data_IF_173938900420
#
_entry.id   IF_173938900420
#
_cell.length_a   1.000
_cell.length_b   1.000
_cell.length_c   1.000
_cell.angle_alpha   90.00
_cell.angle_beta   90.00
_cell.angle_gamma   90.00
#
_symmetry.space_group_name_H-M   'P 1'
#
loop_
_entity.id
_entity.type
_entity.pdbx_description
1 polymer ?
#
# COMPACT_ATOMS: atom_id res chain seq x y z
N UNK A 1 -73.97 -32.10 -50.08
CA UNK A 1 -73.08 -32.21 -48.43
C UNK A 1 -71.69 -32.84 -48.81
N UNK A 2 -71.08 -33.58 -49.47
CA UNK A 2 -69.93 -33.77 -49.75
C UNK A 2 -68.61 -33.38 -49.94
N UNK A 3 -68.86 -32.34 -50.79
CA UNK A 3 -67.99 -31.14 -51.61
C UNK A 3 -67.89 -29.87 -50.38
N UNK A 4 -68.58 -30.02 -49.59
CA UNK A 4 -68.31 -28.70 -48.27
C UNK A 4 -67.26 -29.47 -46.93
N UNK A 5 -67.62 -30.89 -46.85
CA UNK A 5 -66.81 -31.52 -45.80
C UNK A 5 -65.20 -31.01 -46.24
N UNK A 6 -64.96 -31.51 -47.86
CA UNK A 6 -63.52 -31.62 -48.33
C UNK A 6 -62.99 -30.31 -48.37
N UNK A 7 -64.12 -28.94 -48.66
CA UNK A 7 -63.17 -28.13 -48.83
C UNK A 7 -62.78 -27.50 -47.15
N UNK A 8 -63.92 -27.57 -46.45
CA UNK A 8 -63.40 -27.92 -44.62
C UNK A 8 -62.30 -28.07 -44.33
N UNK A 9 -61.76 -29.37 -44.76
CA UNK A 9 -61.10 -30.02 -44.28
C UNK A 9 -59.72 -30.23 -44.99
N UNK A 10 -59.68 -29.24 -46.14
CA UNK A 10 -58.66 -28.91 -47.23
C UNK A 10 -58.30 -27.76 -45.99
N UNK A 11 -59.28 -26.31 -46.00
CA UNK A 11 -58.80 -25.38 -45.14
C UNK A 11 -58.18 -25.43 -43.23
N UNK A 12 -58.75 -26.35 -43.17
CA UNK A 12 -58.08 -26.67 -41.94
C UNK A 12 -56.81 -27.57 -41.98
N UNK A 13 -56.57 -28.21 -43.03
CA UNK A 13 -55.32 -28.44 -43.27
C UNK A 13 -54.22 -27.77 -43.88
N UNK A 14 -54.73 -26.60 -44.37
CA UNK A 14 -54.12 -25.14 -45.06
C UNK A 14 -53.28 -24.35 -44.24
N UNK A 15 -54.73 -24.28 -42.41
CA UNK A 15 -54.02 -23.69 -41.43
C UNK A 15 -53.16 -24.36 -40.64
N UNK A 16 -53.34 -25.59 -40.57
CA UNK A 16 -52.37 -26.15 -39.66
C UNK A 16 -50.81 -26.47 -40.33
N UNK A 17 -50.77 -26.33 -41.82
CA UNK A 17 -49.68 -25.50 -42.29
C UNK A 17 -48.76 -24.73 -42.14
N UNK A 18 -49.94 -23.57 -41.79
CA UNK A 18 -49.72 -21.93 -41.37
C UNK A 18 -48.82 -22.23 -40.35
N UNK A 19 -49.92 -23.01 -38.61
CA UNK A 19 -49.48 -23.06 -37.50
C UNK A 19 -47.64 -23.17 -37.28
N UNK A 20 -47.90 -24.54 -38.09
CA UNK A 20 -46.39 -25.52 -37.83
C UNK A 20 -45.23 -24.59 -38.75
N UNK A 21 -45.70 -23.72 -39.33
CA UNK A 21 -44.87 -22.97 -40.00
C UNK A 21 -44.45 -21.55 -39.52
N UNK A 22 -45.45 -21.20 -38.07
CA UNK A 22 -45.37 -20.23 -37.72
C UNK A 22 -44.56 -20.59 -36.04
N UNK A 23 -44.45 -21.64 -35.96
CA UNK A 23 -44.28 -22.03 -34.40
C UNK A 23 -42.18 -23.25 -35.10
N UNK A 24 -42.35 -23.43 -36.25
CA UNK A 24 -40.84 -23.44 -36.89
C UNK A 24 -39.79 -21.77 -36.77
N UNK A 25 -40.37 -20.83 -37.40
CA UNK A 25 -40.15 -19.83 -37.26
C UNK A 25 -39.62 -19.10 -35.73
N UNK A 26 -40.60 -19.46 -34.90
CA UNK A 26 -40.62 -19.04 -33.52
C UNK A 26 -39.47 -19.94 -32.94
N UNK A 27 -39.07 -21.09 -33.06
CA UNK A 27 -37.87 -21.97 -32.68
C UNK A 27 -36.70 -21.38 -33.03
N UNK A 28 -36.65 -20.88 -34.14
CA UNK A 28 -35.44 -19.80 -35.04
C UNK A 28 -34.91 -18.74 -34.41
N UNK A 29 -35.99 -18.00 -34.30
CA UNK A 29 -35.87 -16.70 -33.46
C UNK A 29 -35.21 -16.97 -32.25
N UNK A 30 -36.24 -18.06 -31.14
CA UNK A 30 -35.21 -18.08 -30.04
C UNK A 30 -33.90 -18.69 -29.86
N UNK A 31 -33.20 -19.66 -30.66
CA UNK A 31 -32.34 -20.45 -31.15
C UNK A 31 -30.96 -19.07 -30.98
N UNK A 32 -31.77 -18.27 -32.06
CA UNK A 32 -30.18 -16.87 -32.35
C UNK A 32 -30.01 -15.81 -31.07
N UNK A 33 -31.17 -16.20 -30.69
CA UNK A 33 -31.34 -14.89 -29.53
C UNK A 33 -30.98 -15.42 -28.00
N UNK A 34 -30.61 -16.77 -28.18
CA UNK A 34 -29.85 -18.13 -26.49
C UNK A 34 -28.59 -17.98 -27.37
N UNK A 35 -28.01 -18.17 -28.24
CA UNK A 35 -26.95 -17.86 -28.97
C UNK A 35 -26.01 -16.27 -28.71
N UNK A 36 -26.74 -15.38 -28.86
CA UNK A 36 -26.22 -14.09 -28.52
C UNK A 36 -26.61 -14.05 -27.05
N UNK A 37 -26.64 -14.30 -26.01
CA UNK A 37 -26.90 -14.30 -24.74
C UNK A 37 -25.44 -15.16 -24.43
N UNK A 38 -25.09 -16.44 -25.28
CA UNK A 38 -24.11 -17.09 -24.78
C UNK A 38 -22.73 -16.37 -25.20
N UNK A 39 -22.82 -15.53 -26.18
CA UNK A 39 -21.15 -14.44 -26.43
C UNK A 39 -21.44 -13.41 -26.05
N UNK A 40 -22.30 -12.95 -25.33
CA UNK A 40 -22.47 -12.16 -24.23
C UNK A 40 -21.88 -12.35 -22.74
N UNK A 41 -21.79 -13.53 -22.24
CA UNK A 41 -21.16 -13.91 -21.54
C UNK A 41 -19.84 -14.29 -21.84
N UNK A 42 -19.69 -14.62 -22.72
CA UNK A 42 -18.35 -14.76 -22.68
C UNK A 42 -17.41 -13.46 -23.31
N UNK A 43 -17.37 -12.49 -23.57
CA UNK A 43 -16.81 -11.34 -23.35
C UNK A 43 -16.62 -10.82 -21.66
N UNK A 44 -17.48 -10.99 -21.50
CA UNK A 44 -17.26 -10.43 -19.97
C UNK A 44 -16.80 -11.18 -18.33
N UNK A 45 -16.34 -12.62 -19.19
CA UNK A 45 -14.95 -13.04 -18.05
C UNK A 45 -14.16 -12.77 -18.81
N UNK A 46 -13.47 -12.13 -19.70
CA UNK A 46 -12.47 -11.77 -20.84
C UNK A 46 -12.11 -10.43 -19.78
N UNK A 47 -12.98 -9.55 -19.59
CA UNK A 47 -12.70 -8.58 -19.01
C UNK A 47 -12.51 -8.12 -17.96
N UNK A 48 -12.93 -9.14 -16.69
CA UNK A 48 -12.84 -9.89 -15.15
C UNK A 48 -11.54 -10.12 -14.86
N UNK A 49 -10.52 -10.87 -16.00
CA UNK A 49 -9.42 -11.45 -15.92
C UNK A 49 -8.36 -10.29 -16.22
N UNK A 50 -9.03 -8.87 -16.87
CA UNK A 50 -7.80 -8.08 -17.12
C UNK A 50 -7.73 -7.25 -16.03
N UNK A 51 -8.90 -6.44 -15.28
CA UNK A 51 -9.04 -6.11 -14.13
C UNK A 51 -8.54 -6.59 -12.85
N UNK A 52 -8.34 -7.70 -12.88
CA UNK A 52 -7.83 -8.92 -11.63
C UNK A 52 -6.02 -8.62 -11.80
N UNK A 53 -5.58 -8.81 -12.56
CA UNK A 53 -4.23 -8.56 -12.88
C UNK A 53 -3.49 -6.92 -13.10
N UNK A 54 -4.29 -6.29 -13.08
CA UNK A 54 -3.88 -4.78 -13.08
C UNK A 54 -3.57 -4.43 -11.67
N UNK A 55 -5.14 -4.68 -10.15
CA UNK A 55 -5.02 -4.97 -9.04
C UNK A 55 -4.06 -5.34 -8.70
N UNK A 56 -3.28 -6.78 -9.11
CA UNK A 56 -2.11 -7.28 -8.57
C UNK A 56 -1.19 -6.80 -8.65
N UNK A 57 -1.11 -5.81 -10.00
CA UNK A 57 0.66 -4.83 -10.09
C UNK A 57 0.38 -3.77 -9.02
N UNK A 58 -0.76 -3.08 -9.09
CA UNK A 58 -0.56 -2.22 -7.98
C UNK A 58 -0.64 -2.62 -6.59
N UNK A 59 -1.12 -3.44 -6.07
CA UNK A 59 -0.73 -4.27 -4.56
C UNK A 59 0.93 -4.88 -4.76
N UNK A 60 1.19 -5.11 -5.63
CA UNK A 60 2.39 -5.28 -5.22
C UNK A 60 3.57 -3.94 -5.20
N UNK A 61 3.05 -2.84 -6.17
CA UNK A 61 3.79 -1.47 -5.74
C UNK A 61 3.64 -1.19 -4.69
N UNK A 62 2.57 -1.12 -3.92
CA UNK A 62 2.15 -0.77 -2.27
C UNK A 62 2.69 -1.45 -1.58
N UNK A 63 2.75 -2.77 -1.32
CA UNK A 63 4.15 -3.50 -0.78
C UNK A 63 5.38 -3.07 -0.50
N UNK A 64 5.72 -3.13 -2.06
CA UNK A 64 7.43 -1.92 -2.51
C UNK A 64 7.76 -1.11 -1.73
N UNK A 65 6.56 0.04 -1.56
CA UNK A 65 6.22 1.36 -1.06
C UNK A 65 6.29 1.13 0.49
N UNK A 66 5.28 -0.04 0.89
CA UNK A 66 5.28 0.10 2.35
C UNK A 66 6.56 -1.16 3.16
N UNK A 67 7.27 -1.31 2.16
CA UNK A 67 8.75 -2.09 2.89
C UNK A 67 9.62 -1.39 2.74
N UNK A 68 9.78 0.24 2.38
CA UNK A 68 10.85 1.23 2.78
C UNK A 68 10.22 2.29 4.01
N UNK A 69 9.91 1.46 5.05
CA UNK A 69 10.51 1.92 6.17
C UNK A 69 11.69 2.57 6.26
N UNK A 70 12.07 4.59 6.08
CA UNK A 70 12.87 4.85 6.25
C UNK A 70 13.50 4.28 7.65
N UNK A 71 14.54 3.54 7.51
CA UNK A 71 14.95 2.83 8.79
C UNK A 71 15.77 3.85 8.78
N UNK A 72 15.22 4.72 9.92
CA UNK A 72 16.75 6.02 10.63
C UNK A 72 17.44 5.30 11.56
N UNK A 73 18.88 5.76 11.60
CA UNK A 73 19.65 5.23 12.09
C UNK A 73 20.33 6.28 13.67
N UNK A 74 19.63 5.33 14.62
CA UNK A 74 19.49 6.31 15.74
C UNK A 74 20.58 6.15 16.74
N UNK A 75 21.21 7.18 17.08
CA UNK A 75 22.45 7.23 18.00
C UNK A 75 22.18 7.46 19.41
N UNK A 76 22.78 7.22 20.50
CA UNK A 76 22.87 8.04 21.86
C UNK A 76 24.19 8.72 21.75
N UNK A 77 23.76 9.79 22.56
CA UNK A 77 24.81 11.01 23.04
C UNK A 77 24.46 11.16 24.03
N UNK A 78 25.54 10.22 24.87
CA UNK A 78 25.57 10.50 26.59
C UNK A 78 26.63 11.49 27.35
N UNK A 79 26.55 11.97 28.24
CA UNK A 79 27.63 12.69 29.12
C UNK A 79 27.79 14.14 28.52
N UNK A 80 26.82 14.86 27.74
CA UNK A 80 26.86 16.35 26.93
C UNK A 80 26.60 16.33 28.65
N UNK A 81 27.60 18.01 28.24
CA UNK A 81 27.21 19.32 29.21
C UNK A 81 25.98 19.60 29.32
N UNK A 82 25.69 20.30 30.26
CA UNK A 82 24.46 21.04 30.51
C UNK A 82 24.07 22.18 29.84
N UNK A 83 24.97 22.73 29.21
CA UNK A 83 24.96 23.53 28.50
C UNK A 83 25.20 23.69 26.90
N UNK A 84 24.86 22.28 26.27
CA UNK A 84 24.53 21.90 25.58
C UNK A 84 23.53 21.69 24.96
N UNK A 85 22.98 22.42 23.56
CA UNK A 85 21.61 22.76 23.10
C UNK A 85 21.27 21.70 21.87
N UNK A 86 20.29 21.02 21.76
CA UNK A 86 19.91 20.15 20.48
C UNK A 86 20.59 21.04 19.26
N UNK A 87 20.72 22.30 19.27
CA UNK A 87 21.93 23.20 17.82
C UNK A 87 22.89 23.08 18.26
N UNK A 88 23.53 23.04 18.61
CA UNK A 88 24.89 23.15 19.14
C UNK A 88 25.38 21.44 18.89
N UNK A 89 24.45 20.47 19.23
CA UNK A 89 24.30 19.26 19.22
C UNK A 89 24.05 18.12 17.95
N UNK A 90 23.50 19.45 16.95
CA UNK A 90 23.19 19.39 15.72
C UNK A 90 24.37 19.60 14.74
N UNK A 91 25.00 20.86 15.31
CA UNK A 91 25.91 21.51 14.17
C UNK A 91 27.32 20.64 14.58
N UNK A 92 27.42 19.73 15.88
CA UNK A 92 28.67 19.09 16.21
C UNK A 92 28.51 17.46 15.07
N UNK A 93 27.31 17.31 14.70
CA UNK A 93 27.33 16.14 13.85
C UNK A 93 26.71 16.12 12.38
N UNK A 94 26.63 17.82 12.11
CA UNK A 94 26.25 17.89 10.38
C UNK A 94 27.60 17.52 9.64
N UNK A 95 28.82 17.53 9.89
CA UNK A 95 30.07 17.29 9.04
C UNK A 95 29.88 15.54 8.98
N UNK A 96 29.56 14.81 9.24
CA UNK A 96 29.13 13.52 9.23
C UNK A 96 28.22 12.86 8.68
N UNK A 97 27.23 13.59 8.03
CA UNK A 97 26.07 13.11 6.98
C UNK A 97 24.60 13.73 7.86
N UNK A 98 23.96 13.72 6.64
CA UNK A 98 22.06 14.02 6.81
C UNK A 98 21.47 14.01 8.16
N UNK A 99 21.52 14.72 9.06
CA UNK A 99 20.59 14.29 10.22
C UNK A 99 19.22 14.41 10.47
N UNK A 100 18.52 13.62 10.01
CA UNK A 100 17.09 13.55 10.28
C UNK A 100 16.24 14.18 10.91
N UNK A 101 16.65 13.80 12.33
CA UNK A 101 16.23 14.13 14.01
C UNK A 101 17.53 14.47 15.00
N UNK A 102 17.58 15.44 15.73
CA UNK A 102 18.21 15.42 16.62
C UNK A 102 17.36 16.20 17.97
N UNK A 103 17.64 15.66 19.02
CA UNK A 103 17.23 16.14 20.23
C UNK A 103 17.58 16.02 21.24
N UNK A 104 17.77 16.96 22.25
CA UNK A 104 18.74 16.61 23.82
C UNK A 104 17.38 16.57 24.69
N UNK A 105 17.45 15.55 25.77
CA UNK A 105 16.21 15.11 26.49
C UNK A 105 16.60 16.52 27.39
N UNK A 106 15.63 16.83 27.92
CA UNK A 106 15.54 17.98 29.15
C UNK A 106 14.29 17.38 30.15
N UNK A 107 14.51 17.48 31.04
CA UNK A 107 13.94 17.59 32.66
C UNK A 107 12.40 18.49 32.03
N UNK A 108 11.21 17.86 32.10
CA UNK A 108 9.85 18.73 31.44
C UNK A 108 9.41 19.68 32.60
N UNK A 109 10.29 19.56 33.94
CA UNK A 109 9.68 20.39 35.21
C UNK A 109 10.64 21.63 35.35
N UNK A 110 12.01 21.11 35.46
CA UNK A 110 13.00 22.26 35.38
C UNK A 110 13.81 22.37 34.14
N UNK A 111 13.17 21.85 33.37
CA UNK A 111 13.89 22.88 31.79
C UNK A 111 15.31 22.15 31.82
N UNK A 112 15.84 21.80 32.41
CA UNK A 112 17.15 21.45 32.75
C UNK A 112 17.80 20.54 31.58
N UNK A 113 18.91 20.36 30.88
CA UNK A 113 19.11 19.20 30.29
C UNK A 113 19.44 18.28 31.22
N UNK A 114 18.85 16.45 30.55
CA UNK A 114 19.74 15.44 31.61
C UNK A 114 20.75 14.98 31.33
N UNK A 115 21.76 15.62 30.27
CA UNK A 115 23.16 14.94 30.26
C UNK A 115 23.16 13.95 28.69
N UNK A 116 22.26 14.16 28.36
CA UNK A 116 21.89 13.00 27.19
C UNK A 116 21.19 14.02 25.71
N UNK A 117 21.21 13.07 24.80
CA UNK A 117 20.76 13.17 23.56
C UNK A 117 20.06 12.32 22.34
N UNK A 118 19.52 12.48 21.59
CA UNK A 118 19.59 11.37 20.41
C UNK A 118 19.66 12.40 19.27
N UNK A 119 20.83 11.45 17.85
CA UNK A 119 20.62 11.99 16.64
C UNK A 119 20.70 10.94 15.63
N UNK A 120 19.90 11.32 14.82
CA UNK A 120 19.43 10.62 13.96
C UNK A 120 19.67 10.61 12.11
N UNK A 121 20.59 9.61 12.11
CA UNK A 121 20.99 9.72 10.63
C UNK A 121 19.91 9.28 9.30
N UNK A 122 20.21 9.38 8.28
CA UNK A 122 19.19 8.98 6.76
C UNK A 122 20.25 7.53 6.80
N UNK A 123 21.19 7.42 6.62
CA UNK A 123 22.38 6.90 6.55
C UNK A 123 22.90 5.68 7.55
N UNK A 124 22.84 5.03 7.53
CA UNK A 124 23.61 3.67 8.43
C UNK A 124 25.32 4.68 8.45
N UNK A 125 25.82 4.51 7.71
CA UNK A 125 27.36 4.55 7.27
C UNK A 125 27.59 5.97 8.04
N UNK A 126 26.83 6.85 7.97
CA UNK A 126 26.97 8.06 8.47
C UNK A 126 26.72 8.12 10.20
N UNK A 127 26.02 7.63 10.63
CA UNK A 127 26.12 6.83 11.91
C UNK A 127 27.03 6.48 12.16
N UNK A 128 27.29 5.07 11.93
CA UNK A 128 28.82 4.14 12.10
C UNK A 128 29.99 5.39 11.97
N UNK A 129 30.22 6.08 11.46
CA UNK A 129 31.28 7.22 11.50
C UNK A 129 31.34 8.35 12.38
N UNK A 130 29.85 8.67 12.05
CA UNK A 130 29.71 9.71 13.38
C UNK A 130 29.60 9.11 15.15
N UNK A 131 29.34 7.51 15.35
CA UNK A 131 29.62 6.92 16.57
C UNK A 131 31.43 6.84 16.82
N UNK A 132 31.79 6.56 15.77
CA UNK A 132 33.48 6.17 15.90
C UNK A 132 34.26 7.82 16.55
N UNK A 133 33.97 8.51 15.45
CA UNK A 133 35.06 9.87 15.57
C UNK A 133 34.46 10.67 16.77
N UNK A 134 32.99 10.96 17.13
CA UNK A 134 33.04 11.28 18.04
C UNK A 134 32.76 10.67 19.51
N UNK A 135 32.44 9.50 19.93
CA UNK A 135 32.99 8.90 20.72
C UNK A 135 34.36 9.30 21.80
N UNK A 136 33.81 9.97 22.94
CA UNK A 136 35.04 10.46 23.80
C UNK A 136 35.51 11.68 23.45
N UNK A 137 34.90 12.76 21.97
CA UNK A 137 35.48 14.13 21.82
C UNK A 137 34.93 14.83 23.26
N UNK A 138 35.44 15.98 23.04
CA UNK A 138 35.38 17.21 23.91
C UNK A 138 33.87 17.80 23.14
N UNK A 139 32.73 18.33 23.94
CA UNK A 139 31.57 18.89 23.56
C UNK A 139 31.02 20.02 24.86
N UNK A 140 31.48 21.23 24.82
CA UNK A 140 31.42 21.79 25.88
C UNK A 140 32.46 21.78 27.03
N UNK A 141 31.77 21.72 28.10
CA UNK A 141 32.53 21.19 29.49
C UNK A 141 33.10 19.91 29.48
N UNK A 142 32.67 19.26 28.81
CA UNK A 142 32.62 17.23 28.95
C UNK A 142 32.80 16.82 27.57
N UNK A 143 33.66 15.47 27.82
CA UNK A 143 33.83 14.48 26.76
C UNK A 143 32.33 13.74 26.37
N UNK A 144 31.95 13.47 25.42
CA UNK A 144 30.74 12.84 24.86
C UNK A 144 30.63 11.55 24.81
N UNK A 145 29.37 10.78 25.26
CA UNK A 145 29.71 9.21 24.55
C UNK A 145 28.55 8.78 23.57
N UNK A 146 29.02 8.40 22.57
CA UNK A 146 28.49 7.83 21.43
C UNK A 146 27.84 6.12 21.46
N UNK A 147 26.63 6.09 21.52
CA UNK A 147 26.53 4.47 20.58
C UNK A 147 25.30 4.16 20.08
N UNK A 148 24.85 3.38 19.39
CA UNK A 148 23.61 2.94 19.03
C UNK A 148 22.72 2.91 19.86
N UNK A 149 21.73 3.36 19.95
CA UNK A 149 20.33 3.59 20.10
C UNK A 149 19.74 2.80 20.18
N UNK A 150 18.97 2.05 21.66
CA UNK A 150 18.28 1.19 21.69
C UNK A 150 17.02 1.70 21.40
N UNK A 151 16.05 1.24 20.22
CA UNK A 151 15.11 1.79 20.74
C UNK A 151 14.07 0.81 21.41
N UNK A 152 13.81 1.41 22.66
CA UNK A 152 12.72 0.24 23.40
C UNK A 152 11.66 0.68 22.57
N UNK A 153 10.49 -0.30 21.94
CA UNK A 153 9.78 0.20 21.42
C UNK A 153 8.36 1.21 22.15
N UNK A 154 7.55 1.92 21.47
CA UNK A 154 7.16 2.93 22.45
C UNK A 154 6.01 1.85 22.97
N UNK A 155 5.47 2.54 24.44
CA UNK A 155 4.97 1.65 25.10
C UNK A 155 3.37 1.84 25.04
N UNK A 156 3.10 0.61 23.74
CA UNK A 156 1.53 0.64 23.25
C UNK A 156 1.02 1.14 24.60
N UNK A 157 0.11 2.37 24.85
CA UNK A 157 -1.08 2.25 25.73
C UNK A 157 -2.12 1.41 24.77
N UNK A 158 -2.17 0.42 25.28
CA UNK A 158 -3.26 -0.57 25.04
C UNK A 158 -4.59 0.05 25.47
N UNK A 159 -5.22 1.11 25.34
CA UNK A 159 -6.53 1.70 26.12
C UNK A 159 -7.89 0.51 25.32
#
# INVERSE_FOLDING_TARGET
PQHQLHQHQQQQAAAQQQAAQQQAAQQQAAAVQQQQQQQAAASQIAAQQQAAAAQQQQQLQQQLAATVKQEHYHIFVGDLSPEIETQTLKDAFAPFGDISDCRVVRDPQTLKSKGYGFVSFVKKSEAENAIAAMNGQWLGSRSIRTNWATRKPPATKAE
#
